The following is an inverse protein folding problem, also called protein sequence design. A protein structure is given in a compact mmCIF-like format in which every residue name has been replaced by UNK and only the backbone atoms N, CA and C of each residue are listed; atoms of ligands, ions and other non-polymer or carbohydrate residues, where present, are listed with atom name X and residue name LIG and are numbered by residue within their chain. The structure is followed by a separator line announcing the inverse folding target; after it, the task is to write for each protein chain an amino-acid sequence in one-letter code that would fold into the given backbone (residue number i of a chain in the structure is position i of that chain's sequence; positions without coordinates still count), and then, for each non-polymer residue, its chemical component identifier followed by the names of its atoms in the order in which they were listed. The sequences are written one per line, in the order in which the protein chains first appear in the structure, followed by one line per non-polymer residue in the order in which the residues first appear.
data_IF_159914831967
#
_entry.id   IF_159914831967
#
_cell.length_a   1.000
_cell.length_b   1.000
_cell.length_c   1.000
_cell.angle_alpha   90.00
_cell.angle_beta   90.00
_cell.angle_gamma   90.00
#
_symmetry.space_group_name_H-M   'P 1'
#
loop_
_entity.id
_entity.type
_entity.pdbx_description
1 polymer ?
#
# COMPACT_ATOMS: atom_id res chain seq x y z
N UNK A 1 -18.42 13.10 15.36
CA UNK A 1 -18.56 12.46 14.39
C UNK A 1 -18.31 10.72 14.70
N UNK A 2 -19.42 10.54 14.99
CA UNK A 2 -19.35 8.84 15.05
C UNK A 2 -19.14 8.16 13.72
N UNK A 3 -18.50 7.57 13.79
CA UNK A 3 -17.90 6.83 12.67
C UNK A 3 -18.63 5.49 12.37
N UNK A 4 -19.73 5.77 11.50
CA UNK A 4 -20.70 4.42 11.50
C UNK A 4 -19.92 3.20 10.73
N UNK A 5 -19.84 2.27 11.08
CA UNK A 5 -19.26 0.98 10.17
C UNK A 5 -19.71 1.09 9.14
N UNK A 6 -18.72 0.98 8.12
CA UNK A 6 -19.22 1.27 6.59
C UNK A 6 -19.95 -0.27 6.70
N UNK A 7 -21.19 -0.25 5.69
CA UNK A 7 -21.82 -1.63 6.08
C UNK A 7 -21.62 -2.03 4.30
N UNK A 8 -21.08 -3.23 4.54
CA UNK A 8 -20.35 -4.11 3.70
C UNK A 8 -20.57 -4.31 2.44
N UNK A 9 -22.35 -4.19 2.58
CA UNK A 9 -22.92 -4.18 1.48
C UNK A 9 -23.34 -2.97 0.63
N UNK A 10 -23.09 -1.79 1.38
CA UNK A 10 -22.91 -0.52 0.99
C UNK A 10 -21.70 0.08 0.09
N UNK A 11 -20.91 -0.90 0.21
CA UNK A 11 -19.25 -0.50 -0.06
C UNK A 11 -19.30 -0.96 -1.33
N UNK A 12 -20.36 -2.15 -1.13
CA UNK A 12 -20.29 -3.02 -2.73
C UNK A 12 -21.01 -2.18 -3.56
N UNK A 13 -22.32 -1.64 -3.20
CA UNK A 13 -22.92 -1.07 -4.35
C UNK A 13 -22.39 0.42 -4.56
N UNK A 14 -21.57 1.18 -3.70
CA UNK A 14 -21.07 2.39 -3.41
C UNK A 14 -19.72 2.36 -5.27
N UNK A 15 -19.43 0.52 -4.98
CA UNK A 15 -17.33 0.43 -5.83
C UNK A 15 -18.40 0.45 -7.24
N UNK A 16 -19.27 -0.45 -7.37
CA UNK A 16 -20.00 -1.27 -8.51
C UNK A 16 -20.48 -0.10 -9.31
N UNK A 17 -21.19 1.44 -8.70
CA UNK A 17 -21.42 2.55 -9.23
C UNK A 17 -20.14 3.44 -9.52
N UNK A 18 -19.26 3.68 -8.90
CA UNK A 18 -18.05 3.85 -9.30
C UNK A 18 -17.40 3.66 -10.69
N UNK A 19 -17.84 2.20 -10.93
CA UNK A 19 -16.80 1.87 -11.99
C UNK A 19 -17.97 2.11 -13.38
N UNK A 20 -18.50 2.44 -13.50
CA UNK A 20 -19.06 3.14 -14.58
C UNK A 20 -18.86 4.91 -14.90
N UNK A 21 -18.03 5.51 -13.53
CA UNK A 21 -17.45 7.08 -13.96
C UNK A 21 -15.77 7.02 -14.04
N UNK A 22 -15.14 5.79 -13.01
CA UNK A 22 -14.02 5.59 -12.84
C UNK A 22 -13.34 4.78 -13.54
N UNK A 23 -11.66 4.72 -13.91
CA UNK A 23 -10.91 3.46 -14.70
C UNK A 23 -10.37 2.84 -13.31
N UNK A 24 -10.09 4.01 -12.14
CA UNK A 24 -9.56 3.00 -11.03
C UNK A 24 -10.25 3.68 -9.52
N UNK A 25 -10.75 2.89 -8.56
CA UNK A 25 -10.99 3.14 -7.40
C UNK A 25 -9.81 2.46 -6.68
N UNK A 26 -9.48 3.36 -5.76
CA UNK A 26 -8.82 3.54 -4.47
C UNK A 26 -9.16 3.60 -3.14
N UNK A 27 -9.48 2.25 -2.19
CA UNK A 27 -9.82 2.36 -0.98
C UNK A 27 -8.91 2.16 0.06
N UNK A 28 -8.76 3.17 0.73
CA UNK A 28 -8.11 3.66 2.13
C UNK A 28 -8.54 2.89 3.24
N UNK A 29 -8.05 2.38 4.18
CA UNK A 29 -8.27 1.44 4.85
C UNK A 29 -7.51 1.83 6.13
N UNK A 30 -8.24 1.88 7.33
CA UNK A 30 -7.61 1.97 8.52
C UNK A 30 -6.73 0.83 8.58
N UNK A 31 -5.41 0.79 9.87
CA UNK A 31 -4.58 -0.43 9.88
C UNK A 31 -5.34 -1.61 10.80
N UNK A 32 -5.29 -2.93 10.35
CA UNK A 32 -5.81 -3.92 11.42
C UNK A 32 -7.08 -4.86 10.14
N UNK A 33 -7.24 -6.13 10.72
CA UNK A 33 -7.96 -6.85 9.88
C UNK A 33 -9.69 -6.96 10.40
N UNK A 34 -10.05 -5.67 11.09
CA UNK A 34 -11.25 -5.50 11.17
C UNK A 34 -12.54 -5.96 9.94
N UNK A 35 -13.61 -4.91 10.33
CA UNK A 35 -14.79 -5.10 9.05
C UNK A 35 -14.33 -4.22 8.14
N UNK A 36 -14.49 -3.07 8.42
CA UNK A 36 -13.71 -2.41 7.49
C UNK A 36 -12.52 -3.21 6.36
N UNK A 37 -11.35 -3.76 6.53
CA UNK A 37 -10.59 -4.31 5.61
C UNK A 37 -11.04 -5.71 5.09
N UNK A 38 -12.37 -6.36 5.75
CA UNK A 38 -12.60 -7.56 4.98
C UNK A 38 -13.59 -6.81 3.70
N UNK A 39 -14.72 -5.84 4.52
CA UNK A 39 -15.48 -5.34 2.86
C UNK A 39 -15.04 -4.57 2.22
N UNK A 40 -13.38 -3.92 2.22
CA UNK A 40 -12.38 -3.38 1.30
C UNK A 40 -11.84 -4.89 0.44
N UNK A 41 -11.74 -5.59 1.11
CA UNK A 41 -10.89 -6.87 0.72
C UNK A 41 -11.75 -7.70 -0.53
N UNK A 42 -13.64 -7.91 0.39
CA UNK A 42 -14.16 -8.58 -0.98
C UNK A 42 -14.70 -7.53 -2.23
N UNK A 43 -14.58 -6.11 -2.23
CA UNK A 43 -14.89 -5.38 -3.39
C UNK A 43 -13.36 -5.08 -4.19
N UNK A 44 -12.66 -5.44 -4.02
CA UNK A 44 -11.57 -4.74 -4.20
C UNK A 44 -10.55 -5.82 -5.10
N UNK A 45 -10.17 -5.76 -6.57
CA UNK A 45 -9.32 -6.72 -7.62
C UNK A 45 -8.05 -7.41 -6.91
N UNK A 46 -7.40 -5.80 -6.39
CA UNK A 46 -5.77 -6.26 -5.91
C UNK A 46 -5.35 -5.78 -4.50
N UNK A 47 -4.98 -6.09 -3.86
CA UNK A 47 -4.30 -5.21 -2.73
C UNK A 47 -2.78 -4.45 -2.58
N UNK A 48 -2.84 -3.51 -1.85
CA UNK A 48 -1.47 -2.94 -1.43
C UNK A 48 -1.13 -2.91 -0.03
N UNK A 49 -0.30 -4.04 0.37
CA UNK A 49 0.44 -3.71 1.49
C UNK A 49 1.38 -3.15 1.75
N UNK A 50 1.03 -1.84 2.17
CA UNK A 50 2.10 -0.84 2.21
C UNK A 50 2.64 -0.57 4.21
N UNK A 51 3.72 -0.82 4.01
CA UNK A 51 4.34 -1.38 5.40
C UNK A 51 5.69 -0.72 5.64
N UNK A 52 6.10 -0.23 7.12
CA UNK A 52 7.59 0.08 6.85
C UNK A 52 8.32 -0.86 7.50
N UNK A 53 10.03 -0.89 7.22
CA UNK A 53 11.06 -2.37 7.03
C UNK A 53 11.28 -2.38 8.80
N UNK A 54 9.92 -2.56 9.33
CA UNK A 54 10.37 -3.29 10.38
C UNK A 54 9.81 -4.29 10.86
N UNK A 55 10.74 -5.22 12.14
CA UNK A 55 9.88 -6.20 12.33
C UNK A 55 8.60 -6.65 12.85
N UNK A 56 7.86 -5.39 13.02
CA UNK A 56 6.56 -5.56 13.50
C UNK A 56 5.17 -5.61 12.75
N UNK A 57 5.74 -4.72 11.60
CA UNK A 57 4.82 -4.40 10.27
C UNK A 57 4.65 -5.29 9.56
N UNK A 58 6.16 -6.07 9.27
CA UNK A 58 6.40 -6.81 8.33
C UNK A 58 5.72 -8.79 9.05
N UNK A 59 5.32 -8.57 10.12
CA UNK A 59 4.64 -9.88 10.84
C UNK A 59 3.03 -9.38 10.66
N UNK A 60 2.85 -7.96 11.02
CA UNK A 60 1.52 -7.93 10.63
C UNK A 60 1.01 -7.97 9.05
N UNK A 61 1.43 -7.67 8.13
CA UNK A 61 2.05 -7.34 6.93
C UNK A 61 1.72 -8.87 6.40
N UNK A 62 2.36 -10.02 7.03
CA UNK A 62 2.39 -11.20 6.55
C UNK A 62 0.57 -11.95 6.67
N UNK A 63 0.20 -11.27 8.11
CA UNK A 63 -0.71 -11.73 8.51
C UNK A 63 -1.71 -11.53 7.46
N UNK A 64 -1.93 -9.92 7.49
CA UNK A 64 -2.59 -9.66 6.28
C UNK A 64 -2.65 -10.31 4.78
N UNK A 65 -1.34 -10.41 4.50
CA UNK A 65 -1.07 -11.19 2.93
C UNK A 65 -1.81 -12.18 3.01
N UNK A 66 -1.60 -13.47 4.04
CA UNK A 66 -2.63 -14.74 4.27
C UNK A 66 -3.90 -14.72 4.13
N UNK A 67 -4.40 -13.56 5.34
CA UNK A 67 -6.01 -13.58 4.93
C UNK A 67 -6.45 -13.09 3.75
N UNK A 68 -5.67 -11.98 3.20
CA UNK A 68 -6.35 -12.02 1.89
C UNK A 68 -6.38 -12.92 0.44
N UNK A 69 -5.20 -13.66 0.81
CA UNK A 69 -4.83 -14.88 0.10
C UNK A 69 -6.14 -16.11 0.23
N UNK A 70 -6.31 -16.60 1.46
CA UNK A 70 -7.15 -17.29 1.72
C UNK A 70 -8.42 -16.77 1.03
N UNK A 71 -8.88 -15.81 1.83
CA UNK A 71 -10.42 -15.00 1.06
C UNK A 71 -10.25 -14.83 -0.30
N UNK A 72 -9.69 -15.41 -1.05
CA UNK A 72 -9.61 -15.54 -2.93
C UNK A 72 -8.66 -14.15 -3.62
N UNK A 73 -8.12 -13.60 -2.59
CA UNK A 73 -7.69 -12.59 -3.39
C UNK A 73 -6.15 -12.84 -4.32
N UNK A 74 -5.90 -12.81 -5.64
CA UNK A 74 -5.13 -13.51 -6.45
C UNK A 74 -3.73 -12.03 -6.52
N UNK A 75 -4.03 -10.75 -6.55
CA UNK A 75 -2.97 -9.82 -6.50
C UNK A 75 -2.61 -9.13 -5.50
N UNK A 76 -1.98 -9.35 -4.78
CA UNK A 76 -1.33 -8.92 -3.77
C UNK A 76 0.20 -8.32 -3.99
N UNK A 77 0.38 -6.89 -3.28
CA UNK A 77 1.53 -6.51 -3.68
C UNK A 77 2.12 -5.65 -2.58
N UNK A 78 3.54 -5.81 -2.57
CA UNK A 78 4.34 -5.07 -1.38
C UNK A 78 4.92 -3.64 -1.83
N UNK A 79 4.51 -2.94 -0.74
CA UNK A 79 4.96 -1.42 -1.37
C UNK A 79 6.29 -1.20 0.15
N UNK A 80 7.03 -1.35 0.44
CA UNK A 80 8.39 -0.85 1.31
C UNK A 80 8.42 0.44 1.72
N UNK A 81 7.50 1.27 2.56
CA UNK A 81 7.19 2.60 2.48
C UNK A 81 8.24 3.08 3.51
N UNK A 82 8.50 4.63 3.50
CA UNK A 82 9.02 5.46 4.72
C UNK A 82 10.95 5.02 4.92
N UNK A 83 11.40 4.55 3.80
CA UNK A 83 12.28 3.84 3.88
C UNK A 83 13.68 4.99 3.50
N UNK A 84 14.46 4.95 4.52
CA UNK A 84 15.96 6.11 4.58
C UNK A 84 17.53 5.18 3.89
N UNK A 85 18.10 5.94 3.97
CA UNK A 85 19.16 5.16 3.88
C UNK A 85 20.02 4.44 5.14
N UNK A 86 19.83 4.29 5.92
CA UNK A 86 19.92 3.60 7.67
C UNK A 86 19.16 3.11 7.84
N UNK A 87 17.70 2.79 7.30
CA UNK A 87 16.88 1.61 7.28
C UNK A 87 17.38 0.37 7.99
N UNK A 88 17.89 -0.23 7.12
CA UNK A 88 18.32 -1.70 6.89
C UNK A 88 19.79 -1.93 8.03
N UNK A 89 20.32 -0.89 9.05
CA UNK A 89 21.00 -1.02 9.56
C UNK A 89 19.87 -0.45 11.27
N UNK A 90 19.20 -0.10 11.02
CA UNK A 90 18.68 0.62 12.45
C UNK A 90 16.83 -0.62 12.53
N UNK A 91 16.45 -0.90 11.78
CA UNK A 91 15.08 -1.13 11.50
C UNK A 91 15.17 -2.66 12.54
N UNK A 92 16.23 -3.39 12.66
CA UNK A 92 16.03 -4.87 12.88
C UNK A 92 15.76 -5.86 11.45
N UNK A 93 15.23 -5.14 10.75
CA UNK A 93 15.82 -6.17 9.47
C UNK A 93 16.69 -6.28 8.09
N UNK A 94 17.45 -6.75 7.79
CA UNK A 94 18.68 -7.21 7.37
C UNK A 94 18.88 -6.39 6.00
N UNK A 95 17.41 -6.04 5.12
CA UNK A 95 17.73 -6.00 3.56
C UNK A 95 16.14 -5.68 2.77
N UNK A 96 15.68 -5.62 1.67
CA UNK A 96 14.33 -5.78 0.84
C UNK A 96 14.16 -7.19 1.01
N UNK A 97 14.74 -8.20 0.55
CA UNK A 97 14.66 -9.12 0.51
C UNK A 97 14.25 -10.27 1.81
N UNK A 98 14.54 -9.68 2.62
CA UNK A 98 13.85 -10.39 3.91
C UNK A 98 12.47 -9.33 4.28
N UNK A 99 12.40 -8.69 3.84
CA UNK A 99 10.92 -7.64 3.48
C UNK A 99 9.83 -8.60 3.25
N UNK A 100 10.20 -9.23 1.64
CA UNK A 100 9.55 -9.99 0.90
C UNK A 100 9.70 -11.05 1.01
N UNK A 101 10.63 -11.99 1.96
CA UNK A 101 10.25 -13.24 2.42
C UNK A 101 9.80 -14.02 3.35
N UNK A 102 9.62 -12.65 4.35
CA UNK A 102 8.69 -12.29 5.76
C UNK A 102 7.31 -12.00 4.98
N UNK A 103 6.91 -11.27 4.52
CA UNK A 103 5.73 -11.07 3.73
C UNK A 103 5.14 -11.97 2.79
N UNK A 104 6.40 -12.84 2.13
CA UNK A 104 5.70 -13.73 1.48
C UNK A 104 5.09 -12.72 0.43
N UNK A 105 4.96 -11.89 -0.28
CA UNK A 105 4.29 -11.54 -1.37
C UNK A 105 4.86 -10.47 -2.08
N UNK A 106 5.08 -10.62 -3.57
CA UNK A 106 6.10 -9.98 -4.63
C UNK A 106 5.94 -8.13 -4.55
N UNK A 107 6.73 -7.81 -4.22
CA UNK A 107 7.46 -6.44 -4.37
C UNK A 107 7.08 -5.78 -5.36
N UNK A 108 6.47 -4.50 -5.45
CA UNK A 108 5.94 -3.75 -6.28
C UNK A 108 6.48 -2.35 -6.13
N UNK A 109 6.97 -1.68 -5.08
CA UNK A 109 7.66 -0.47 -4.76
C UNK A 109 8.29 -0.45 -3.84
N UNK A 110 9.45 0.66 -3.40
CA UNK A 110 10.35 1.04 -2.28
C UNK A 110 9.93 2.73 -2.61
N UNK A 111 9.75 2.94 -1.18
CA UNK A 111 8.76 4.58 -1.30
C UNK A 111 9.85 5.20 -0.30
N UNK A 112 10.51 6.26 -0.28
CA UNK A 112 11.58 6.83 0.24
C UNK A 112 10.91 7.58 1.83
N UNK A 113 11.67 7.69 3.23
CA UNK A 113 10.87 8.82 3.75
C UNK A 113 11.28 10.01 3.53
N UNK A 114 10.34 10.96 3.19
CA UNK A 114 10.10 12.05 2.32
C UNK A 114 10.14 13.55 3.32
N UNK A 115 10.52 14.74 3.69
CA UNK A 115 9.96 16.14 4.23
C UNK A 115 9.14 16.62 3.20
N UNK A 116 9.35 15.98 2.39
CA UNK A 116 8.44 16.87 1.01
C UNK A 116 7.27 16.30 1.00
N UNK A 117 6.78 15.28 1.30
CA UNK A 117 5.82 14.59 1.71
C UNK A 117 4.64 15.15 2.81
N UNK A 118 5.85 15.22 3.85
CA UNK A 118 5.63 15.51 5.22
C UNK A 118 4.81 17.33 5.13
N UNK A 119 5.65 17.68 4.59
CA UNK A 119 5.03 19.30 4.32
C UNK A 119 3.96 19.13 3.47
N UNK A 120 4.31 18.80 2.42
CA UNK A 120 2.95 18.76 1.19
C UNK A 120 1.48 18.63 2.24
N UNK A 121 1.98 17.02 2.65
CA UNK A 121 0.80 16.95 3.50
C UNK A 121 0.25 17.85 4.58
N UNK A 122 0.99 18.46 5.39
CA UNK A 122 0.78 19.49 6.44
C UNK A 122 0.22 20.48 6.15
N UNK A 123 0.32 20.69 4.55
CA UNK A 123 -0.27 21.87 4.02
C UNK A 123 -1.72 22.12 2.86
N UNK A 124 -1.87 20.67 3.32
CA UNK A 124 -2.90 20.49 2.11
C UNK A 124 -2.17 20.30 0.25
N UNK A 125 -1.41 20.28 0.20
CA UNK A 125 -0.71 20.83 -0.90
C UNK A 125 -0.34 19.35 -1.65
N UNK A 126 -0.33 19.26 -3.26
CA UNK A 126 0.37 18.26 -3.95
C UNK A 126 1.81 18.32 -4.01
N UNK A 127 2.22 16.85 -4.36
CA UNK A 127 3.34 17.05 -4.04
C UNK A 127 4.07 17.33 -4.89
N UNK A 128 5.58 17.91 -5.31
CA UNK A 128 5.94 18.68 -6.03
C UNK A 128 6.32 17.50 -7.02
N UNK A 129 5.81 18.16 -8.31
CA UNK A 129 6.85 17.02 -9.36
C UNK A 129 8.26 17.20 -9.48
N UNK A 130 9.14 15.65 -9.46
CA UNK A 130 10.10 15.55 -9.77
C UNK A 130 10.88 15.65 -8.77
N UNK A 131 10.32 15.79 -7.27
CA UNK A 131 11.10 15.50 -5.97
C UNK A 131 11.29 13.96 -6.25
N UNK A 132 11.65 13.11 -5.23
CA UNK A 132 12.40 11.74 -5.30
C UNK A 132 11.12 10.51 -4.69
N UNK A 133 10.32 11.01 -3.66
CA UNK A 133 9.31 10.91 -4.02
C UNK A 133 8.06 10.36 -4.94
N UNK A 134 8.26 11.93 -5.28
CA UNK A 134 6.76 11.99 -6.55
C UNK A 134 7.57 10.99 -7.66
N UNK A 135 8.80 11.23 -8.02
CA UNK A 135 9.31 10.17 -9.04
C UNK A 135 8.83 8.03 -8.44
N UNK A 136 8.81 7.68 -7.24
CA UNK A 136 8.54 6.78 -6.60
C UNK A 136 7.57 6.44 -6.51
N UNK A 137 6.51 7.21 -6.21
CA UNK A 137 4.81 6.77 -6.69
C UNK A 137 4.54 6.92 -8.33
N UNK A 138 5.22 7.75 -8.97
CA UNK A 138 4.69 7.73 -10.33
C UNK A 138 4.75 6.14 -10.76
N UNK A 139 6.39 6.00 -10.41
CA UNK A 139 7.02 4.86 -10.76
C UNK A 139 5.95 3.86 -10.43
N UNK A 140 4.99 3.35 -8.88
CA UNK A 140 4.21 2.76 -8.89
C UNK A 140 3.18 2.49 -9.79
N UNK A 141 2.82 4.16 -9.75
CA UNK A 141 1.09 4.16 -10.30
C UNK A 141 1.78 3.22 -11.81
N UNK A 142 2.60 3.84 -12.67
CA UNK A 142 3.30 2.98 -14.11
C UNK A 142 3.16 1.52 -13.89
N UNK A 143 3.77 0.95 -12.67
CA UNK A 143 3.65 -0.18 -12.65
C UNK A 143 1.76 -1.17 -12.33
N UNK A 144 1.34 -0.27 -11.61
CA UNK A 144 0.10 -1.01 -11.36
C UNK A 144 -0.94 -0.89 -12.60
N UNK A 145 -0.23 -0.09 -13.62
CA UNK A 145 -1.11 -0.30 -15.12
C UNK A 145 -0.78 -1.24 -16.09
N UNK A 146 0.28 -1.81 -15.02
CA UNK A 146 0.83 -2.60 -16.00
C UNK A 146 2.31 -2.35 -16.80
N UNK A 147 3.28 -1.25 -16.88
CA UNK A 147 4.37 -0.78 -17.48
C UNK A 147 5.24 -1.52 -17.11
N UNK A 148 6.66 -1.74 -17.74
CA UNK A 148 8.00 -2.18 -17.20
C UNK A 148 8.48 -1.67 -16.46
N UNK A 149 8.34 -0.73 -16.02
CA UNK A 149 9.18 0.20 -15.19
C UNK A 149 10.40 -0.64 -13.95
N UNK A 150 11.28 -0.24 -14.29
CA UNK A 150 12.67 -1.02 -13.11
C UNK A 150 12.48 -0.52 -11.67
N UNK A 151 12.40 -1.20 -11.00
CA UNK A 151 12.50 -1.51 -9.61
C UNK A 151 14.06 -0.40 -9.52
N UNK A 152 13.86 0.84 -8.51
CA UNK A 152 14.90 0.86 -8.29
C UNK A 152 15.23 1.62 -6.95
N UNK A 153 16.17 1.20 -6.35
CA UNK A 153 16.72 1.18 -5.04
C UNK A 153 17.90 1.57 -4.83
N UNK A 154 17.78 2.86 -4.20
CA UNK A 154 18.78 3.53 -3.86
C UNK A 154 18.85 4.26 -2.40
#
# INVERSE_FOLDING_TARGET
YEGGAVRGDALEVLTKRMTDYFDEIILDTAAGMGEAFQAAARVSDRALLVLTPDPVALRDGRIAADALLDGGMHTVRLVVNRVRADSFRTSGVRDLDECIDTVAVQLIAVLPESAEVQRAAAQGQPLAAGCTAYRAVDALAARLQGELVPLVVR
#
